data_IF_916669982578
#
_entry.id   IF_916669982578
#
_cell.length_a   1.000
_cell.length_b   1.000
_cell.length_c   1.000
_cell.angle_alpha   90.00
_cell.angle_beta   90.00
_cell.angle_gamma   90.00
#
_symmetry.space_group_name_H-M   'P 1'
#
loop_
_entity.id
_entity.type
_entity.pdbx_description
1 polymer ?
#
# COMPACT_ATOMS: atom_id res chain seq x y z
N UNK A 1 15.03 16.72 13.55
CA UNK A 1 15.63 15.14 13.35
C UNK A 1 14.68 14.29 14.49
N UNK A 2 14.36 14.38 15.93
CA UNK A 2 13.56 13.91 16.69
C UNK A 2 12.02 13.90 16.51
N UNK A 3 11.72 15.14 15.22
CA UNK A 3 10.26 15.32 14.92
C UNK A 3 10.06 14.47 13.65
N UNK A 4 10.75 14.22 12.68
CA UNK A 4 10.55 13.26 11.42
C UNK A 4 10.80 11.99 11.67
N UNK A 5 11.47 11.79 12.99
CA UNK A 5 11.65 10.48 13.24
C UNK A 5 10.08 9.88 14.15
N UNK A 6 9.41 11.01 14.55
CA UNK A 6 8.13 10.88 15.09
C UNK A 6 6.91 10.63 13.96
N UNK A 7 7.35 11.25 12.87
CA UNK A 7 6.05 11.07 12.06
C UNK A 7 6.32 9.98 11.22
N UNK A 8 7.66 9.51 11.06
CA UNK A 8 7.85 8.30 9.84
C UNK A 8 7.31 7.29 10.95
N UNK A 9 7.71 6.99 12.03
CA UNK A 9 7.63 5.93 13.00
C UNK A 9 5.75 5.52 12.85
N UNK A 10 4.82 6.40 12.10
CA UNK A 10 3.62 5.97 12.96
C UNK A 10 2.87 5.69 11.06
N UNK A 11 3.61 6.27 10.21
CA UNK A 11 2.95 6.12 8.22
C UNK A 11 3.73 5.44 7.83
N UNK A 12 3.80 4.12 7.07
CA UNK A 12 4.22 3.34 6.43
C UNK A 12 3.74 4.08 5.03
N UNK A 13 4.73 2.87 4.32
CA UNK A 13 4.70 3.57 2.84
C UNK A 13 3.20 2.99 2.09
N UNK A 14 3.17 1.84 2.38
CA UNK A 14 2.07 1.05 2.16
C UNK A 14 0.86 1.75 2.19
N UNK A 15 0.78 1.82 3.66
CA UNK A 15 -0.44 2.72 4.45
C UNK A 15 -0.90 3.84 4.01
N UNK A 16 -0.36 4.23 3.52
CA UNK A 16 -0.64 5.82 2.53
C UNK A 16 -0.94 5.46 1.13
N UNK A 17 0.04 4.57 0.36
CA UNK A 17 0.01 4.13 -1.15
C UNK A 17 -1.72 3.51 -1.09
N UNK A 18 -1.54 2.46 -0.02
CA UNK A 18 -3.07 1.93 -0.35
C UNK A 18 -4.45 3.04 -0.18
N UNK A 19 -4.04 3.57 1.07
CA UNK A 19 -5.15 4.68 0.97
C UNK A 19 -5.32 5.90 -0.21
N UNK A 20 -4.52 6.04 -0.94
CA UNK A 20 -4.14 6.92 -2.03
C UNK A 20 -4.88 5.82 -2.85
N UNK A 21 -4.69 4.81 -3.42
CA UNK A 21 -5.76 3.94 -4.61
C UNK A 21 -6.79 3.89 -3.73
N UNK A 22 -7.13 3.09 -2.64
CA UNK A 22 -8.70 3.09 -2.04
C UNK A 22 -9.57 4.45 -2.28
N UNK A 23 -9.06 5.00 -1.61
CA UNK A 23 -9.86 6.25 -1.74
C UNK A 23 -10.17 7.31 -3.57
N UNK A 24 -9.28 7.13 -4.80
CA UNK A 24 -9.28 7.62 -5.61
C UNK A 24 -10.17 6.94 -6.29
N UNK A 25 -10.41 5.53 -6.09
CA UNK A 25 -11.65 4.33 -6.61
C UNK A 25 -12.93 4.56 -5.88
N UNK A 26 -13.07 4.87 -4.82
CA UNK A 26 -14.56 5.46 -4.02
C UNK A 26 -14.58 6.53 -4.29
N UNK A 27 -14.06 7.73 -4.33
CA UNK A 27 -14.20 8.95 -5.21
C UNK A 27 -14.77 8.82 -6.75
N UNK A 28 -14.25 7.39 -7.67
CA UNK A 28 -14.42 7.84 -8.86
C UNK A 28 -15.99 6.83 -8.82
N UNK A 29 -16.14 5.96 -8.04
CA UNK A 29 -17.19 4.89 -7.87
C UNK A 29 -18.70 5.77 -7.60
N UNK A 30 -18.25 6.90 -6.80
CA UNK A 30 -19.36 8.02 -6.57
C UNK A 30 -20.42 7.04 -5.42
N UNK A 31 -20.11 5.97 -4.94
CA UNK A 31 -21.67 5.81 -3.75
C UNK A 31 -21.87 6.51 -3.36
N UNK A 32 -23.41 6.61 -3.41
CA UNK A 32 -24.41 6.95 -2.43
C UNK A 32 -24.90 7.14 -0.99
N UNK A 33 -23.97 6.05 -0.56
CA UNK A 33 -23.81 5.75 0.91
C UNK A 33 -22.73 5.97 1.78
N UNK A 34 -23.29 6.63 2.63
CA UNK A 34 -21.92 7.61 3.45
C UNK A 34 -21.19 6.23 4.18
N UNK A 35 -21.76 5.52 4.66
CA UNK A 35 -21.51 4.43 5.42
C UNK A 35 -20.21 3.89 4.70
N UNK A 36 -20.02 3.54 3.26
CA UNK A 36 -18.53 3.36 2.45
C UNK A 36 -17.67 3.83 3.01
N UNK A 37 -18.04 5.49 3.26
CA UNK A 37 -16.61 6.47 3.81
C UNK A 37 -16.56 6.22 4.91
N UNK A 38 -16.86 6.20 5.73
CA UNK A 38 -17.07 5.89 6.99
C UNK A 38 -16.10 4.47 7.12
N UNK A 39 -16.56 3.34 6.71
CA UNK A 39 -15.61 2.36 6.25
C UNK A 39 -14.21 2.55 5.60
N UNK A 40 -14.07 3.32 4.97
CA UNK A 40 -12.97 3.32 4.56
C UNK A 40 -12.18 4.39 5.60
N UNK A 41 -12.16 4.87 5.76
CA UNK A 41 -11.52 5.78 7.20
C UNK A 41 -11.28 4.67 8.15
N UNK A 42 -12.11 4.21 8.68
CA UNK A 42 -11.67 3.10 9.39
C UNK A 42 -10.99 1.97 9.55
N UNK A 43 -11.01 1.56 8.25
CA UNK A 43 -10.19 0.96 7.70
C UNK A 43 -8.93 1.70 6.71
N UNK A 44 -8.47 2.77 7.41
CA UNK A 44 -7.53 3.62 6.22
C UNK A 44 -6.86 4.61 7.26
N UNK A 45 -6.71 4.30 8.62
CA UNK A 45 -6.51 5.11 9.73
C UNK A 45 -5.85 6.33 9.17
N UNK A 46 -4.88 5.86 8.66
CA UNK A 46 -3.55 6.95 8.00
C UNK A 46 -4.13 8.09 7.33
N UNK A 47 -5.11 8.01 6.97
CA UNK A 47 -6.28 9.77 6.24
C UNK A 47 -6.34 10.49 7.19
N UNK A 48 -6.72 9.95 8.77
CA UNK A 48 -6.82 10.92 9.34
C UNK A 48 -5.77 11.17 10.37
N UNK A 49 -4.44 10.65 10.39
CA UNK A 49 -3.33 11.32 10.35
C UNK A 49 -2.92 11.97 10.18
N UNK A 50 -2.72 11.77 8.52
CA UNK A 50 -2.06 12.93 7.49
C UNK A 50 -2.92 13.92 7.48
N UNK A 51 -4.55 14.25 8.15
CA UNK A 51 -5.15 15.58 8.51
C UNK A 51 -4.71 16.07 9.65
N UNK A 52 -4.16 15.27 10.81
CA UNK A 52 -3.40 16.02 12.06
C UNK A 52 -3.86 15.42 13.34
N UNK A 53 -4.68 14.37 13.22
CA UNK A 53 -5.13 13.49 14.41
C UNK A 53 -3.87 12.46 14.40
N UNK A 54 -4.02 12.34 15.95
CA UNK A 54 -3.22 11.23 16.73
C UNK A 54 -3.78 9.99 17.46
N UNK A 55 -4.89 10.32 17.63
CA UNK A 55 -6.05 9.62 18.36
C UNK A 55 -7.22 10.15 17.61
N UNK A 56 -8.42 8.69 17.47
CA UNK A 56 -9.81 9.41 17.16
C UNK A 56 -10.75 8.06 17.14
N UNK A 57 -12.05 8.24 17.51
CA UNK A 57 -12.89 7.30 18.00
C UNK A 57 -14.14 7.41 17.25
N UNK A 58 -14.67 5.86 16.31
CA UNK A 58 -15.55 6.02 15.68
C UNK A 58 -16.71 6.06 16.42
N UNK A 59 -18.18 6.89 15.77
CA UNK A 59 -19.56 6.82 16.44
C UNK A 59 -19.88 6.48 17.60
N UNK A 60 -19.02 8.28 18.59
CA UNK A 60 -19.59 8.34 19.92
C UNK A 60 -20.84 8.06 20.11
N UNK A 61 -21.53 7.88 21.02
CA UNK A 61 -22.84 8.41 21.24
C UNK A 61 -22.88 9.48 22.06
N UNK A 62 -23.30 10.25 22.07
CA UNK A 62 -23.89 12.09 22.78
C UNK A 62 -25.48 11.78 22.81
N UNK A 63 -25.77 11.33 24.49
CA UNK A 63 -26.71 10.83 25.09
C UNK A 63 -27.65 12.33 24.34
N UNK A 64 -29.00 12.69 24.09
CA UNK A 64 -29.53 13.94 23.98
C UNK A 64 -31.14 13.37 25.09
N UNK A 65 -31.54 14.86 25.24
CA UNK A 65 -32.34 14.60 26.18
C UNK A 65 -34.07 14.35 25.02
N UNK A 66 -34.00 14.42 23.65
CA UNK A 66 -33.92 13.93 22.93
C UNK A 66 -35.15 12.49 22.64
N UNK A 67 -35.93 11.96 21.85
CA UNK A 67 -35.84 10.55 21.64
C UNK A 67 -34.40 9.87 20.91
N UNK A 68 -34.09 11.04 20.07
CA UNK A 68 -32.74 10.53 19.12
C UNK A 68 -31.45 10.62 19.76
N UNK A 69 -30.55 9.79 20.19
CA UNK A 69 -29.13 10.57 20.34
C UNK A 69 -28.12 11.06 19.11
N UNK A 70 -27.13 11.82 19.44
CA UNK A 70 -26.53 12.28 18.71
C UNK A 70 -25.82 11.26 18.21
N UNK A 71 -25.06 11.08 17.47
CA UNK A 71 -23.71 10.31 16.70
C UNK A 71 -23.04 10.83 15.62
N UNK A 72 -21.88 11.61 15.97
CA UNK A 72 -20.88 11.87 14.64
C UNK A 72 -20.04 10.63 14.34
N UNK A 73 -19.80 10.86 13.07
CA UNK A 73 -18.76 9.90 11.96
C UNK A 73 -17.69 9.83 13.42
N UNK A 74 -16.75 10.63 13.70
CA UNK A 74 -15.86 10.64 14.76
C UNK A 74 -15.39 11.90 15.77
N UNK A 75 -14.85 11.44 16.90
CA UNK A 75 -14.02 12.56 17.33
C UNK A 75 -12.59 12.46 17.48
N UNK A 76 -11.71 13.24 17.24
CA UNK A 76 -10.49 13.13 16.83
C UNK A 76 -9.94 14.00 17.96
N UNK A 77 -8.65 13.48 18.05
CA UNK A 77 -7.87 14.31 18.55
C UNK A 77 -6.48 14.81 18.06
N UNK A 78 -6.26 16.14 17.81
CA UNK A 78 -5.13 16.68 16.80
C UNK A 78 -3.99 16.54 17.68
N UNK A 79 -2.67 16.41 17.12
CA UNK A 79 -0.68 16.21 17.41
C UNK A 79 -0.76 17.57 18.45
N UNK A 80 -2.03 18.58 18.39
CA UNK A 80 -1.88 20.05 19.07
C UNK A 80 -2.59 19.17 20.90
N UNK A 81 -3.24 18.33 20.65
CA UNK A 81 -4.34 18.18 22.45
C UNK A 81 -5.49 18.67 21.85
N UNK A 82 -5.79 19.49 20.93
CA UNK A 82 -7.24 19.50 20.68
C UNK A 82 -8.00 18.76 20.16
N UNK A 83 -9.25 18.92 20.41
CA UNK A 83 -10.41 17.92 20.07
C UNK A 83 -11.18 18.28 18.90
N UNK A 84 -11.56 17.61 17.85
CA UNK A 84 -12.56 18.21 16.32
C UNK A 84 -13.06 16.99 16.43
N UNK A 85 -14.57 17.52 16.07
CA UNK A 85 -15.79 16.30 15.95
C UNK A 85 -15.42 15.91 14.45
N UNK A 86 -15.55 15.26 13.50
CA UNK A 86 -15.12 14.68 12.26
C UNK A 86 -16.73 14.12 11.89
N UNK A 87 -16.97 14.63 10.88
CA UNK A 87 -18.42 14.47 9.88
C UNK A 87 -17.99 14.54 8.54
N UNK A 88 -19.07 13.05 8.25
CA UNK A 88 -18.46 12.79 6.75
C UNK A 88 -20.12 12.97 6.47
N UNK A 89 -19.94 13.41 4.53
CA UNK A 89 -21.00 13.30 3.51
C UNK A 89 -20.06 12.89 2.80
N UNK A 90 -21.17 12.79 1.41
CA UNK A 90 -21.14 11.74 -0.06
C UNK A 90 -20.07 12.85 -0.75
N UNK A 91 -18.97 12.62 -1.52
CA UNK A 91 -18.54 13.77 -2.38
C UNK A 91 -20.00 14.18 -3.57
N UNK A 92 -20.93 13.46 -3.75
CA UNK A 92 -21.94 14.40 -4.25
C UNK A 92 -22.30 15.20 -3.47
N UNK A 93 -22.42 15.42 -2.42
CA UNK A 93 -23.07 16.94 -1.76
C UNK A 93 -22.69 18.02 -2.43
N UNK A 94 -23.31 18.88 -2.91
CA UNK A 94 -23.68 20.22 -3.35
C UNK A 94 -23.08 21.13 -2.45
N UNK A 95 -21.64 22.16 -2.77
CA UNK A 95 -21.06 22.51 -1.35
C UNK A 95 -21.84 24.27 -1.45
N UNK A 96 -21.86 24.54 -2.28
CA UNK A 96 -22.72 26.14 -2.78
C UNK A 96 -23.55 25.87 -3.59
N UNK A 97 -24.40 26.77 -3.68
CA UNK A 97 -25.64 27.31 -4.78
C UNK A 97 -25.64 28.68 -5.34
N UNK A 98 -26.41 28.92 -6.63
CA UNK A 98 -26.53 30.41 -7.33
C UNK A 98 -25.59 30.65 -8.04
N UNK A 99 -25.49 31.27 -9.31
CA UNK A 99 -24.66 31.86 -10.22
C UNK A 99 -23.43 32.80 -10.40
N UNK A 100 -22.29 32.21 -10.65
CA UNK A 100 -21.34 33.43 -10.84
C UNK A 100 -20.68 34.48 -9.95
N UNK A 101 -21.58 35.67 -9.79
CA UNK A 101 -22.01 36.40 -9.13
C UNK A 101 -22.88 36.37 -7.43
N UNK A 102 -23.46 35.65 -7.31
CA UNK A 102 -24.11 35.25 -6.03
C UNK A 102 -23.82 34.08 -5.95
N UNK A 103 -23.15 33.26 -4.96
CA UNK A 103 -22.39 32.36 -4.18
C UNK A 103 -22.89 31.88 -2.96
N UNK A 104 -24.15 31.40 -2.73
CA UNK A 104 -23.79 31.01 -1.05
C UNK A 104 -23.73 29.70 -0.74
N UNK A 105 -23.73 29.07 0.16
CA UNK A 105 -23.91 27.82 0.97
C UNK A 105 -25.05 26.95 0.21
N UNK A 106 -25.01 26.09 -0.14
CA UNK A 106 -26.07 24.96 -0.40
C UNK A 106 -27.06 25.04 1.08
N UNK A 107 -28.30 24.50 0.15
CA UNK A 107 -29.05 24.12 1.37
C UNK A 107 -28.77 23.20 2.29
N UNK A 108 -28.34 22.04 1.39
CA UNK A 108 -27.79 20.64 1.37
C UNK A 108 -26.74 20.85 2.19
N UNK A 109 -25.44 21.23 2.31
CA UNK A 109 -24.50 22.24 3.30
C UNK A 109 -24.84 22.79 4.59
N UNK A 110 -25.66 23.66 4.06
CA UNK A 110 -25.96 23.96 5.92
C UNK A 110 -27.15 23.57 6.69
N UNK A 111 -27.52 22.46 6.45
CA UNK A 111 -28.11 21.03 7.00
C UNK A 111 -27.38 20.41 7.99
N UNK A 112 -26.23 20.15 7.09
CA UNK A 112 -24.72 19.62 7.61
C UNK A 112 -23.84 20.25 8.51
N UNK A 113 -24.28 21.64 8.49
CA UNK A 113 -23.54 22.49 9.24
C UNK A 113 -24.25 22.84 10.73
N UNK A 114 -25.78 22.66 10.64
CA UNK A 114 -26.76 22.71 11.58
C UNK A 114 -26.52 21.26 12.91
N UNK A 115 -26.49 20.41 11.97
CA UNK A 115 -25.93 18.93 12.55
C UNK A 115 -25.08 19.26 13.21
N UNK A 116 -23.59 19.72 12.65
CA UNK A 116 -22.21 20.05 13.29
C UNK A 116 -22.08 20.91 14.94
N UNK A 117 -23.00 22.21 14.29
CA UNK A 117 -23.02 23.52 15.47
C UNK A 117 -24.17 22.51 16.54
N UNK A 118 -24.58 21.30 16.42
CA UNK A 118 -25.66 20.42 17.52
C UNK A 118 -24.93 19.86 18.44
N UNK A 119 -23.54 19.08 17.71
CA UNK A 119 -22.98 18.67 18.42
C UNK A 119 -22.11 19.27 19.47
N UNK A 120 -21.55 21.06 18.70
CA UNK A 120 -20.56 21.57 19.31
C UNK A 120 -21.49 22.41 21.06
N UNK A 121 -22.71 22.45 20.43
CA UNK A 121 -23.63 22.75 21.30
C UNK A 121 -23.90 21.58 22.81
N UNK A 122 -24.20 20.80 22.42
CA UNK A 122 -23.81 19.12 23.17
C UNK A 122 -22.32 19.37 24.05
N UNK A 123 -21.14 19.70 23.47
CA UNK A 123 -20.85 19.91 24.27
C UNK A 123 -20.06 21.03 24.96
N UNK A 124 -20.54 22.17 24.58
CA UNK A 124 -21.23 23.45 25.73
C UNK A 124 -21.82 22.85 26.95
N UNK A 125 -22.13 22.27 26.69
CA UNK A 125 -22.91 21.99 28.73
C UNK A 125 -22.34 21.07 29.16
N UNK A 126 -21.66 21.59 30.70
CA UNK A 126 -20.78 20.93 31.25
C UNK A 126 -21.24 19.46 31.57
N UNK A 127 -22.37 19.25 31.88
CA UNK A 127 -23.20 18.22 32.47
C UNK A 127 -22.60 16.99 31.25
N UNK A 128 -22.82 17.16 30.14
CA UNK A 128 -22.14 16.50 29.34
C UNK A 128 -21.19 15.81 28.62
N UNK A 129 -19.76 17.07 29.01
CA UNK A 129 -18.61 16.60 29.16
C UNK A 129 -18.41 15.73 29.75
N UNK A 130 -18.91 16.24 31.53
CA UNK A 130 -18.90 15.29 32.48
C UNK A 130 -19.24 13.72 32.48
N UNK A 131 -20.45 13.58 31.72
CA UNK A 131 -20.90 12.37 31.04
C UNK A 131 -20.02 11.68 30.59
N UNK A 132 -19.36 12.45 29.32
CA UNK A 132 -18.68 11.77 28.47
C UNK A 132 -17.78 11.22 28.67
N UNK A 133 -17.00 12.06 29.55
CA UNK A 133 -15.77 11.89 30.07
C UNK A 133 -15.62 10.61 31.14
N UNK A 134 -16.97 10.28 31.89
CA UNK A 134 -17.57 8.96 32.59
C UNK A 134 -17.24 7.86 31.58
N UNK A 135 -17.69 8.01 30.50
CA UNK A 135 -18.12 6.97 29.80
C UNK A 135 -17.17 6.22 28.47
N UNK A 136 -16.36 7.34 28.03
CA UNK A 136 -15.01 7.32 27.39
C UNK A 136 -13.64 7.55 27.23
N UNK A 137 -13.94 7.90 28.87
CA UNK A 137 -12.63 8.28 29.49
C UNK A 137 -11.41 9.19 28.57
N UNK A 138 -12.51 10.21 28.15
CA UNK A 138 -11.77 11.23 27.24
C UNK A 138 -12.46 12.93 27.85
N UNK A 139 -11.22 13.48 28.08
CA UNK A 139 -11.45 14.92 28.53
C UNK A 139 -11.47 15.65 27.87
N UNK A 140 -12.86 16.35 27.70
CA UNK A 140 -12.99 17.11 25.80
C UNK A 140 -13.09 18.61 26.63
N UNK A 141 -12.66 19.77 26.47
CA UNK A 141 -13.06 21.09 26.42
C UNK A 141 -14.07 21.31 26.09
N UNK A 142 -14.69 22.62 26.44
CA UNK A 142 -15.94 23.61 25.71
C UNK A 142 -15.63 24.09 24.11
N UNK A 143 -14.18 23.93 24.14
CA UNK A 143 -13.38 24.69 23.08
C UNK A 143 -13.44 23.64 21.75
N UNK A 144 -14.15 22.79 21.46
CA UNK A 144 -14.66 22.01 20.07
C UNK A 144 -14.59 22.42 19.05
N UNK A 145 -13.72 22.16 18.16
CA UNK A 145 -14.48 22.67 17.02
C UNK A 145 -15.18 21.16 15.99
N UNK A 146 -15.44 21.28 14.42
CA UNK A 146 -15.90 20.28 13.86
C UNK A 146 -15.23 20.24 12.66
N UNK A 147 -15.09 19.37 12.00
CA UNK A 147 -14.46 19.08 10.35
C UNK A 147 -15.59 18.23 10.14
N UNK A 148 -16.11 18.82 8.28
CA UNK A 148 -16.83 18.63 7.32
C UNK A 148 -15.72 18.03 6.44
N UNK A 149 -16.13 16.74 6.45
CA UNK A 149 -15.62 16.35 4.73
C UNK A 149 -16.90 15.80 3.62
N UNK A 150 -16.77 16.79 2.65
CA UNK A 150 -17.76 16.65 1.67
C UNK A 150 -17.52 17.44 0.45
N UNK A 151 -18.52 16.70 -0.51
CA UNK A 151 -18.05 17.27 -1.54
C UNK A 151 -16.89 16.99 -2.66
N UNK A 152 -16.74 17.75 -3.68
CA UNK A 152 -15.62 17.73 -4.37
C UNK A 152 -14.88 19.65 -5.00
N UNK A 153 -13.99 19.34 -5.47
CA UNK A 153 -13.34 20.57 -5.11
C UNK A 153 -13.59 22.23 -6.15
N UNK A 154 -14.31 21.71 -7.12
CA UNK A 154 -15.21 22.51 -7.98
C UNK A 154 -15.96 23.26 -7.34
N UNK A 155 -16.27 23.11 -6.24
CA UNK A 155 -17.19 23.94 -5.35
C UNK A 155 -16.43 24.86 -4.16
N UNK A 156 -15.09 24.62 -3.83
CA UNK A 156 -14.45 24.41 -2.85
C UNK A 156 -14.43 25.84 -2.89
N UNK A 157 -13.40 26.56 -3.06
CA UNK A 157 -13.18 28.50 -2.81
C UNK A 157 -14.07 29.00 -2.96
N UNK A 158 -15.50 29.01 -3.22
CA UNK A 158 -16.59 29.24 -3.24
C UNK A 158 -17.12 29.18 -2.28
N UNK A 159 -17.32 28.16 -1.55
CA UNK A 159 -17.74 27.91 -0.57
C UNK A 159 -17.05 28.20 1.06
N UNK A 160 -15.86 28.27 0.93
CA UNK A 160 -14.88 29.10 1.83
C UNK A 160 -15.02 30.59 1.69
N UNK A 161 -15.57 30.90 0.72
CA UNK A 161 -15.51 32.63 0.59
C UNK A 161 -17.35 32.67 1.44
N UNK A 162 -17.83 31.49 0.94
CA UNK A 162 -19.12 32.15 1.91
C UNK A 162 -19.21 31.88 3.52
N UNK A 163 -18.30 31.07 3.55
CA UNK A 163 -17.70 30.39 5.06
C UNK A 163 -17.18 31.91 5.71
N UNK A 164 -16.42 32.51 4.66
CA UNK A 164 -15.71 33.88 5.50
C UNK A 164 -16.61 34.67 5.73
N UNK A 165 -17.96 34.75 5.00
CA UNK A 165 -19.16 35.65 5.35
C UNK A 165 -20.30 35.51 6.80
N UNK A 166 -20.12 34.25 6.85
CA UNK A 166 -21.22 33.50 8.10
C UNK A 166 -19.85 32.30 9.05
N UNK A 167 -18.97 33.41 9.75
CA UNK A 167 -17.83 32.34 10.48
C UNK A 167 -18.47 31.31 11.43
N UNK A 168 -18.29 29.73 11.60
CA UNK A 168 -18.37 28.83 11.97
C UNK A 168 -17.15 28.23 13.01
N UNK A 169 -17.41 27.77 13.75
CA UNK A 169 -16.18 27.04 14.32
C UNK A 169 -16.17 25.59 13.31
N UNK A 170 -17.36 25.26 12.73
CA UNK A 170 -17.03 24.06 11.34
C UNK A 170 -15.51 24.68 10.37
N UNK A 171 -14.89 24.08 10.28
CA UNK A 171 -14.06 23.65 9.03
C UNK A 171 -14.26 22.66 7.80
N UNK A 172 -14.22 23.35 6.21
CA UNK A 172 -15.04 21.94 5.40
C UNK A 172 -13.55 21.56 4.75
N UNK A 173 -13.23 20.21 4.20
CA UNK A 173 -12.50 19.51 3.26
C UNK A 173 -13.37 18.93 2.06
N UNK A 174 -13.07 18.61 1.34
CA UNK A 174 -13.62 17.91 0.29
C UNK A 174 -12.89 16.83 0.62
N UNK A 175 -13.64 15.63 -0.48
CA UNK A 175 -12.60 14.41 -1.04
C UNK A 175 -11.34 14.54 -1.42
N UNK A 176 -11.40 15.94 -2.57
CA UNK A 176 -9.96 15.85 -3.08
C UNK A 176 -9.08 15.91 -2.30
N UNK A 177 -9.38 17.56 -1.12
CA UNK A 177 -8.65 17.76 -0.37
C UNK A 177 -7.73 16.63 0.14
N UNK A 178 -8.49 15.85 0.74
CA UNK A 178 -7.91 14.38 1.65
C UNK A 178 -7.04 13.70 0.80
N UNK A 179 -7.59 13.25 -0.39
CA UNK A 179 -6.67 12.93 -1.50
C UNK A 179 -5.42 13.81 -2.14
N UNK A 180 -5.74 15.07 -1.89
CA UNK A 180 -3.96 15.87 -1.98
C UNK A 180 -3.33 15.90 -0.63
N UNK A 181 -3.89 16.24 0.33
CA UNK A 181 -3.25 15.70 1.45
C UNK A 181 -2.53 14.24 1.54
N UNK A 182 -3.16 13.16 1.42
CA UNK A 182 -2.80 11.90 1.11
C UNK A 182 -1.10 12.02 0.27
N UNK A 183 -1.52 12.48 -1.02
CA UNK A 183 -0.73 12.36 -1.98
C UNK A 183 0.59 13.62 -2.12
N UNK A 184 0.71 14.49 -1.17
CA UNK A 184 1.63 15.43 -1.01
C UNK A 184 2.16 14.83 0.86
N UNK A 185 1.72 14.26 1.26
CA UNK A 185 2.30 13.47 2.21
C UNK A 185 3.21 12.03 1.78
N UNK A 186 2.68 11.42 0.90
CA UNK A 186 2.91 10.05 0.37
C UNK A 186 4.19 10.53 -0.91
N UNK A 187 4.22 11.79 -1.46
CA UNK A 187 5.74 12.48 -1.99
C UNK A 187 6.67 13.26 -0.64
N UNK A 188 5.89 14.05 0.26
CA UNK A 188 7.01 14.19 0.98
C UNK A 188 7.80 13.42 1.68
N UNK A 189 7.44 12.12 1.93
CA UNK A 189 7.83 10.91 2.80
C UNK A 189 9.06 10.03 1.91
N UNK A 190 8.19 10.19 0.72
CA UNK A 190 8.81 8.75 0.23
C UNK A 190 8.82 9.11 -1.20
N UNK A 191 8.76 10.42 -1.96
CA UNK A 191 9.03 10.72 -3.38
C UNK A 191 10.52 10.67 -3.86
N UNK A 192 11.43 11.27 -2.40
CA UNK A 192 12.97 11.04 -2.86
C UNK A 192 13.18 9.73 -3.10
N UNK A 193 12.66 8.61 -2.87
CA UNK A 193 12.96 7.26 -3.00
C UNK A 193 12.36 6.59 -4.57
N UNK A 194 11.43 7.58 -5.18
CA UNK A 194 10.96 7.34 -6.20
C UNK A 194 12.12 7.83 -7.80
N UNK A 195 12.65 7.07 -8.40
CA UNK A 195 13.49 6.93 -9.82
C UNK A 195 14.55 6.78 -9.62
N UNK A 196 15.45 6.47 -8.03
CA UNK A 196 16.48 6.34 -7.33
C UNK A 196 17.01 5.09 -8.04
N UNK A 197 18.34 4.45 -8.63
CA UNK A 197 18.78 3.70 -8.29
C UNK A 197 18.75 2.47 -7.84
N UNK A 198 18.25 1.61 -8.29
CA UNK A 198 17.97 0.13 -7.20
C UNK A 198 17.23 -0.90 -8.33
N UNK A 199 16.93 -1.85 -7.54
CA UNK A 199 16.30 -3.45 -8.12
C UNK A 199 14.63 -3.11 -7.81
N UNK A 200 13.86 -2.92 -8.79
CA UNK A 200 12.64 -3.63 -8.60
C UNK A 200 12.27 -4.77 -9.35
N UNK A 201 11.83 -5.71 -9.35
CA UNK A 201 11.60 -7.42 -9.45
C UNK A 201 9.67 -7.73 -9.28
N UNK A 202 9.21 -7.80 -10.42
CA UNK A 202 7.83 -7.74 -10.87
C UNK A 202 7.72 -9.15 -11.16
N UNK A 203 7.04 -10.22 -10.59
CA UNK A 203 6.77 -11.64 -10.92
C UNK A 203 5.41 -12.19 -10.84
N UNK A 204 4.68 -12.94 -12.19
CA UNK A 204 4.12 -13.47 -11.58
C UNK A 204 4.25 -14.83 -12.15
N UNK A 205 3.70 -15.46 -10.63
CA UNK A 205 4.40 -17.29 -10.77
C UNK A 205 3.30 -17.87 -10.04
N UNK A 206 3.44 -19.39 -10.18
CA UNK A 206 2.87 -20.02 -9.73
C UNK A 206 3.87 -21.31 -8.64
N UNK A 207 3.90 -20.91 -7.33
CA UNK A 207 4.62 -21.38 -6.50
C UNK A 207 4.34 -22.97 -5.62
N UNK A 208 5.52 -23.82 -5.57
CA UNK A 208 4.96 -25.47 -5.30
C UNK A 208 5.62 -25.45 -3.61
N UNK A 209 5.39 -26.19 -3.10
CA UNK A 209 6.11 -25.89 -1.85
C UNK A 209 7.20 -27.09 -1.87
N UNK A 210 8.31 -26.55 -1.12
CA UNK A 210 9.72 -27.61 -1.18
C UNK A 210 9.94 -27.67 0.22
N UNK A 211 10.72 -28.91 0.50
CA UNK A 211 11.30 -29.28 2.13
C UNK A 211 12.60 -28.08 2.15
N UNK A 212 12.96 -27.79 1.03
CA UNK A 212 14.01 -26.47 1.34
C UNK A 212 13.58 -24.99 1.20
N UNK A 213 14.75 -24.27 0.92
CA UNK A 213 14.42 -22.71 0.73
C UNK A 213 14.82 -22.58 -1.01
N UNK A 214 13.82 -22.05 -1.31
CA UNK A 214 13.69 -21.72 -2.86
C UNK A 214 14.16 -20.86 -3.36
N UNK A 215 15.31 -20.43 -4.14
CA UNK A 215 15.50 -19.32 -4.74
C UNK A 215 15.08 -18.94 -5.73
N UNK A 216 14.32 -18.16 -5.83
CA UNK A 216 13.20 -17.84 -7.12
C UNK A 216 14.00 -16.93 -8.73
N UNK A 217 14.64 -15.88 -7.79
CA UNK A 217 16.05 -14.87 -8.74
C UNK A 217 16.34 -14.13 -7.70
N UNK A 218 17.87 -14.46 -8.13
CA UNK A 218 18.97 -13.38 -8.15
C UNK A 218 19.24 -12.92 -8.80
N UNK A 219 19.28 -11.49 -8.63
CA UNK A 219 20.19 -10.11 -9.46
C UNK A 219 20.75 -9.10 -9.15
N UNK A 220 21.99 -8.72 -9.61
CA UNK A 220 22.89 -7.83 -8.78
C UNK A 220 24.21 -7.60 -9.83
N UNK A 221 25.46 -7.42 -8.81
CA UNK A 221 26.59 -7.10 -9.65
C UNK A 221 27.86 -8.21 -8.71
N UNK A 222 27.61 -9.54 -9.16
CA UNK A 222 28.13 -10.53 -8.84
C UNK A 222 29.31 -10.13 -8.60
N UNK A 223 30.55 -9.07 -9.23
CA UNK A 223 31.69 -8.67 -9.00
C UNK A 223 31.82 -7.89 -7.95
N UNK A 224 30.67 -6.82 -7.96
CA UNK A 224 30.60 -6.03 -6.61
C UNK A 224 30.40 -6.69 -5.29
N UNK A 225 29.83 -7.86 -5.58
CA UNK A 225 29.24 -8.52 -4.22
C UNK A 225 27.84 -8.17 -3.87
N UNK A 226 27.29 -7.20 -4.41
CA UNK A 226 26.17 -6.62 -4.26
C UNK A 226 24.95 -7.19 -5.15
N UNK A 227 23.76 -7.53 -4.17
CA UNK A 227 22.64 -8.56 -5.04
C UNK A 227 21.74 -8.27 -4.06
N UNK A 228 20.30 -8.92 -5.15
CA UNK A 228 18.89 -9.02 -4.13
C UNK A 228 18.81 -10.42 -4.60
N UNK A 229 18.41 -11.01 -3.67
CA UNK A 229 17.69 -12.60 -3.86
C UNK A 229 16.46 -12.31 -3.22
N UNK A 230 15.20 -13.09 -3.93
CA UNK A 230 14.20 -13.28 -3.16
C UNK A 230 14.02 -15.24 -3.57
N UNK A 231 13.42 -15.56 -2.41
CA UNK A 231 13.42 -16.62 -2.03
C UNK A 231 11.78 -17.35 -1.12
N UNK A 232 11.80 -17.82 -1.29
CA UNK A 232 10.25 -18.75 -0.86
C UNK A 232 11.10 -20.30 0.48
N UNK A 233 10.70 -19.38 1.51
CA UNK A 233 11.07 -20.71 2.88
C UNK A 233 10.17 -21.81 2.81
N UNK A 234 10.56 -22.95 3.93
CA UNK A 234 10.11 -23.84 4.06
C UNK A 234 8.30 -23.43 4.18
N UNK A 235 7.76 -22.33 5.05
CA UNK A 235 6.88 -21.95 5.75
C UNK A 235 5.63 -20.89 4.30
N UNK A 236 6.54 -21.14 2.79
CA UNK A 236 5.95 -20.02 2.28
C UNK A 236 5.68 -18.91 2.09
N UNK A 237 6.77 -17.87 3.19
CA UNK A 237 6.87 -16.62 3.21
C UNK A 237 7.74 -16.14 2.10
N UNK A 238 7.71 -15.11 1.45
CA UNK A 238 8.30 -14.43 0.94
C UNK A 238 9.91 -13.76 1.52
N UNK A 239 11.02 -14.44 1.49
CA UNK A 239 12.14 -13.39 1.81
C UNK A 239 12.47 -12.95 0.44
N UNK A 240 12.73 -11.70 0.73
CA UNK A 240 13.72 -10.59 0.12
C UNK A 240 15.39 -10.53 1.04
N UNK A 241 16.34 -10.71 -0.07
CA UNK A 241 17.45 -9.92 1.23
C UNK A 241 18.28 -9.56 0.07
N UNK A 242 19.12 -8.41 0.06
CA UNK A 242 20.17 -7.37 0.04
C UNK A 242 21.28 -7.89 0.36
N UNK A 243 22.43 -8.25 -0.53
CA UNK A 243 23.67 -8.52 -0.17
C UNK A 243 24.70 -7.44 -0.01
N UNK A 244 25.86 -7.61 0.46
CA UNK A 244 27.03 -7.15 0.58
C UNK A 244 28.40 -7.88 0.65
N UNK A 245 28.79 -7.91 -0.05
CA UNK A 245 29.95 -9.48 0.18
C UNK A 245 29.40 -10.21 1.42
N UNK A 246 30.03 -10.22 2.16
CA UNK A 246 29.77 -11.66 3.68
C UNK A 246 28.34 -10.84 4.29
N UNK A 247 27.85 -9.65 3.99
CA UNK A 247 26.54 -9.01 4.83
C UNK A 247 25.16 -9.24 4.23
N UNK A 248 24.34 -9.11 5.20
CA UNK A 248 22.97 -9.03 4.07
C UNK A 248 22.09 -7.83 5.31
N UNK A 249 20.73 -7.57 4.73
CA UNK A 249 19.71 -7.18 5.27
C UNK A 249 18.59 -8.09 3.97
N UNK A 250 18.00 -8.61 5.45
CA UNK A 250 16.89 -9.36 4.81
C UNK A 250 15.60 -9.20 5.60
N UNK A 251 14.21 -9.33 4.64
CA UNK A 251 12.71 -9.10 4.95
C UNK A 251 12.11 -10.37 4.65
N UNK A 252 11.64 -10.37 5.66
CA UNK A 252 10.62 -11.84 5.25
C UNK A 252 9.12 -11.69 5.68
N UNK A 253 8.39 -11.97 4.57
CA UNK A 253 6.86 -11.75 4.65
C UNK A 253 6.29 -12.28 5.79
N UNK A 254 4.86 -11.24 6.14
CA UNK A 254 3.87 -11.37 7.88
C UNK A 254 3.56 -13.02 7.47
N UNK A 255 2.78 -12.96 6.00
CA UNK A 255 1.97 -14.11 6.05
C UNK A 255 2.46 -15.06 4.77
N UNK A 256 2.14 -16.40 4.89
CA UNK A 256 2.75 -16.99 3.73
C UNK A 256 1.69 -16.76 2.85
N UNK A 257 2.14 -17.26 1.18
CA UNK A 257 1.66 -17.00 -0.34
C UNK A 257 0.97 -18.34 -0.07
N UNK A 258 -0.43 -18.44 -1.51
CA UNK A 258 -0.93 -19.05 -1.64
C UNK A 258 0.33 -20.37 -2.96
N UNK A 259 -0.65 -21.49 -2.24
CA UNK A 259 0.02 -22.56 -2.90
C UNK A 259 -0.27 -23.46 -4.12
N UNK A 260 0.55 -23.24 -5.20
CA UNK A 260 -0.53 -23.96 -6.32
C UNK A 260 -1.41 -22.91 -7.10
N UNK A 261 -1.39 -21.54 -6.66
CA UNK A 261 -2.13 -20.31 -7.42
C UNK A 261 -1.18 -19.39 -8.12
N UNK A 262 -1.67 -18.47 -9.05
CA UNK A 262 -0.88 -17.59 -9.51
C UNK A 262 -0.70 -16.67 -8.75
N UNK A 263 0.23 -16.12 -8.19
CA UNK A 263 0.25 -15.09 -7.21
C UNK A 263 1.38 -14.14 -8.14
N UNK A 264 1.38 -12.97 -7.62
CA UNK A 264 1.75 -11.73 -7.79
C UNK A 264 3.24 -10.90 -7.26
N UNK A 265 3.96 -11.05 -7.39
CA UNK A 265 5.14 -10.63 -6.44
C UNK A 265 5.52 -9.09 -6.74
N UNK A 266 5.77 -8.37 -6.09
CA UNK A 266 6.47 -6.98 -6.38
C UNK A 266 7.81 -6.67 -5.11
N UNK A 267 9.67 -6.57 -5.49
CA UNK A 267 10.20 -6.28 -4.08
C UNK A 267 10.43 -5.07 -5.52
N UNK A 268 11.48 -4.31 -4.40
CA UNK A 268 11.93 -3.22 -4.68
C UNK A 268 12.91 -3.25 -3.41
N UNK A 269 13.95 -2.95 -3.60
CA UNK A 269 15.47 -2.87 -3.21
C UNK A 269 16.78 -1.69 -3.92
N UNK A 270 17.02 -0.48 -2.80
CA UNK A 270 17.82 0.29 -3.09
C UNK A 270 18.51 0.62 -2.03
N UNK A 271 19.40 1.23 -1.87
CA UNK A 271 20.57 1.87 -0.95
C UNK A 271 20.79 3.40 -1.59
N UNK A 272 20.64 4.41 -0.39
CA UNK A 272 20.26 5.64 -1.37
C UNK A 272 20.84 6.77 0.22
N UNK A 273 21.55 7.40 0.41
CA UNK A 273 21.87 8.37 1.42
C UNK A 273 22.23 7.44 2.54
N UNK A 274 22.78 6.07 3.00
CA UNK A 274 23.53 5.13 4.07
C UNK A 274 22.34 4.57 4.41
N UNK A 275 20.89 4.41 3.74
CA UNK A 275 20.00 3.72 4.01
C UNK A 275 19.68 3.02 3.05
N UNK A 276 19.47 1.78 3.05
CA UNK A 276 18.99 0.55 2.05
C UNK A 276 17.43 0.27 2.68
N UNK A 277 16.59 -0.07 1.78
CA UNK A 277 15.03 -0.26 2.26
C UNK A 277 14.71 -1.59 0.94
N UNK A 278 14.25 -2.03 1.46
CA UNK A 278 13.49 -3.57 0.91
C UNK A 278 12.43 -3.88 1.13
N UNK A 279 11.56 -3.81 -0.29
CA UNK A 279 9.88 -4.25 0.32
C UNK A 279 9.45 -5.38 -0.24
N UNK A 280 8.45 -5.85 0.07
CA UNK A 280 7.92 -7.39 0.00
C UNK A 280 6.17 -7.06 -0.23
N UNK A 281 5.80 -7.11 -1.57
CA UNK A 281 4.05 -6.69 -2.20
C UNK A 281 4.36 -8.40 -2.50
N UNK A 282 2.68 -8.52 -2.18
CA UNK A 282 1.75 -9.93 -2.67
C UNK A 282 0.30 -8.95 -3.14
N UNK A 283 0.43 -9.00 -4.51
CA UNK A 283 -0.77 -8.33 -4.94
C UNK A 283 -0.38 -6.77 -5.00
N UNK A 284 -1.36 -6.41 -4.66
CA UNK A 284 -1.88 -4.57 -4.09
C UNK A 284 -1.27 -4.37 -2.49
N UNK A 285 -1.31 -5.65 -1.75
CA UNK A 285 -0.90 -5.59 -0.20
C UNK A 285 0.20 -5.26 -0.06
N UNK A 286 1.50 -4.63 0.61
CA UNK A 286 2.48 -4.51 1.15
C UNK A 286 2.58 -5.46 2.52
N UNK A 287 3.33 -6.59 1.86
CA UNK A 287 4.01 -7.82 3.24
C UNK A 287 4.39 -7.45 4.85
N UNK A 288 5.55 -6.55 3.83
CA UNK A 288 6.95 -6.24 4.75
C UNK A 288 7.43 -5.15 4.62
N UNK A 289 8.17 -3.94 5.12
CA UNK A 289 8.80 -3.15 4.68
C UNK A 289 9.86 -3.13 5.75
N UNK A 290 11.27 -3.23 5.25
CA UNK A 290 12.35 -3.04 6.25
C UNK A 290 13.65 -1.63 5.40
N UNK A 291 13.45 -0.88 6.64
CA UNK A 291 14.29 0.53 6.28
C UNK A 291 15.23 0.79 7.46
N UNK A 292 16.90 0.14 7.03
CA UNK A 292 17.89 0.26 7.71
C UNK A 292 19.13 1.10 7.28
N UNK A 293 19.66 1.61 8.46
CA UNK A 293 21.00 2.40 8.37
C UNK A 293 22.11 1.39 7.74
N UNK A 294 22.92 2.19 6.38
CA UNK A 294 23.81 0.91 6.14
C UNK A 294 24.96 2.28 5.74
N UNK A 295 26.12 1.71 6.30
CA UNK A 295 27.65 2.35 6.15
C UNK A 295 28.11 1.84 4.04
N UNK A 296 27.06 0.56 3.79
CA UNK A 296 27.71 0.23 2.40
C UNK A 296 27.18 1.64 1.28
N UNK A 297 28.19 1.81 0.55
CA UNK A 297 27.85 2.72 -0.37
C UNK A 297 28.24 2.36 -1.92
N UNK A 298 27.28 1.96 -2.33
CA UNK A 298 26.76 1.50 -3.88
C UNK A 298 25.70 1.34 -4.51
N UNK A 299 25.62 1.59 -5.44
CA UNK A 299 24.04 1.61 -6.27
C UNK A 299 23.93 -0.27 -6.86
N UNK A 300 22.24 -0.69 -6.16
CA UNK A 300 22.36 -2.09 -6.41
C UNK A 300 21.58 -2.06 -8.21
N UNK A 301 22.72 -2.25 -8.96
CA UNK A 301 23.16 -2.27 -9.92
C UNK A 301 22.80 -3.41 -10.53
N UNK A 302 22.00 -4.28 -11.93
CA UNK A 302 22.00 -5.19 -12.28
C UNK A 302 22.64 -5.45 -13.62
N UNK A 303 24.08 -6.31 -13.68
CA UNK A 303 24.76 -6.95 -14.45
C UNK A 303 23.90 -8.42 -14.82
N UNK A 304 23.54 -8.78 -14.36
CA UNK A 304 23.53 -10.42 -14.45
C UNK A 304 21.93 -10.77 -13.16
N UNK A 305 21.47 -11.35 -13.69
CA UNK A 305 20.19 -12.20 -13.09
C UNK A 305 19.86 -13.15 -13.28
N UNK A 306 19.88 -14.32 -12.57
CA UNK A 306 19.60 -15.79 -12.39
C UNK A 306 18.11 -16.25 -11.94
N UNK A 307 17.52 -16.97 -12.48
CA UNK A 307 16.24 -17.01 -12.18
C UNK A 307 16.62 -18.53 -11.84
N UNK A 308 15.39 -19.39 -10.62
CA UNK A 308 15.90 -20.82 -10.16
C UNK A 308 16.50 -21.01 -9.45
N UNK A 309 17.48 -19.76 -9.22
CA UNK A 309 19.07 -20.43 -8.37
C UNK A 309 19.60 -18.56 -7.83
N UNK A 310 20.97 -19.16 -7.72
CA UNK A 310 21.93 -18.08 -7.07
C UNK A 310 23.02 -17.81 -8.34
N UNK A 311 23.95 -16.86 -7.79
CA UNK A 311 25.07 -16.58 -8.82
C UNK A 311 26.34 -18.27 -8.59
N UNK A 312 26.17 -18.41 -7.81
CA UNK A 312 27.01 -19.69 -7.43
C UNK A 312 26.18 -21.24 -8.15
N UNK A 313 24.99 -21.41 -8.50
CA UNK A 313 24.11 -22.33 -9.13
C UNK A 313 22.66 -22.50 -8.37
N UNK A 314 22.06 -23.13 -8.89
CA UNK A 314 20.69 -23.79 -8.72
C UNK A 314 20.82 -24.21 -7.36
N UNK A 315 19.95 -23.79 -6.32
CA UNK A 315 19.63 -24.49 -5.59
C UNK A 315 18.06 -24.85 -5.86
N UNK A 316 17.62 -25.77 -5.22
CA UNK A 316 16.36 -26.62 -4.72
C UNK A 316 15.34 -25.51 -5.89
N UNK A 317 14.46 -24.83 -6.73
CA UNK A 317 13.57 -24.28 -7.03
C UNK A 317 12.08 -25.33 -7.22
N UNK A 318 10.93 -24.54 -7.10
CA UNK A 318 9.75 -25.64 -7.49
C UNK A 318 8.61 -24.58 -7.71
N UNK A 319 8.94 -24.14 -9.17
CA UNK A 319 8.10 -22.80 -9.35
C UNK A 319 7.62 -23.10 -11.18
N UNK A 320 6.84 -22.18 -11.36
CA UNK A 320 6.23 -21.95 -12.62
C UNK A 320 6.26 -20.54 -12.53
N UNK A 321 6.94 -19.85 -13.73
CA UNK A 321 7.19 -18.30 -13.84
C UNK A 321 6.13 -18.23 -15.01
N UNK A 322 5.34 -17.36 -14.95
CA UNK A 322 4.16 -16.75 -15.92
C UNK A 322 5.22 -15.79 -16.45
N UNK A 323 5.50 -14.80 -16.28
CA UNK A 323 6.30 -13.65 -16.38
C UNK A 323 7.11 -13.05 -15.21
N UNK A 324 8.24 -12.09 -15.41
CA UNK A 324 9.40 -11.37 -14.73
C UNK A 324 9.76 -10.26 -15.73
N UNK A 325 9.44 -9.09 -14.87
CA UNK A 325 10.03 -7.48 -14.92
C UNK A 325 11.45 -7.26 -14.26
N UNK A 326 11.93 -6.96 -14.52
CA UNK A 326 13.07 -6.33 -13.34
C UNK A 326 14.07 -5.04 -14.25
N UNK A 327 13.38 -4.15 -13.33
CA UNK A 327 14.09 -2.84 -13.47
C UNK A 327 15.18 -2.44 -12.81
N UNK A 328 15.93 -1.31 -13.13
CA UNK A 328 17.16 -0.64 -12.68
C UNK A 328 17.37 0.49 -12.15
N UNK A 329 15.72 0.62 -11.99
CA UNK A 329 15.29 1.89 -10.81
C UNK A 329 14.39 1.69 -10.01
N UNK A 330 13.70 2.39 -9.14
CA UNK A 330 12.77 2.41 -8.04
C UNK A 330 11.92 2.86 -9.26
N UNK A 331 10.70 2.38 -9.79
CA UNK A 331 9.40 3.02 -10.76
C UNK A 331 8.64 4.06 -9.87
N UNK A 332 8.52 5.19 -9.82
CA UNK A 332 7.39 5.88 -9.56
C UNK A 332 6.21 5.41 -8.84
N UNK A 333 5.59 5.86 -7.72
CA UNK A 333 4.31 5.59 -7.92
C UNK A 333 2.89 5.49 -9.04
N UNK A 334 2.92 5.93 -10.02
CA UNK A 334 2.41 5.34 -10.93
C UNK A 334 2.30 4.45 -11.46
N UNK A 335 3.55 4.35 -11.82
CA UNK A 335 4.13 3.31 -13.22
C UNK A 335 4.03 2.22 -12.36
N UNK A 336 4.52 2.17 -10.66
CA UNK A 336 4.72 0.96 -10.27
C UNK A 336 3.15 0.65 -10.05
N UNK A 337 1.85 1.66 -9.54
CA UNK A 337 0.27 1.14 -9.48
C UNK A 337 0.05 0.51 -10.49
N UNK A 338 0.37 1.13 -11.76
CA UNK A 338 -0.50 0.41 -12.87
C UNK A 338 0.80 -0.44 -13.82
N UNK A 339 1.84 -1.16 -13.65
CA UNK A 339 2.61 -2.11 -13.27
C UNK A 339 1.83 -3.49 -12.21
N UNK A 340 1.36 -2.90 -11.06
CA UNK A 340 1.05 -3.95 -10.06
C UNK A 340 -0.32 -3.83 -10.63
N UNK A 341 -1.85 -3.18 -10.95
CA UNK A 341 -2.65 -3.59 -11.69
C UNK A 341 -2.24 -4.25 -12.36
N UNK A 342 -1.19 -4.38 -13.57
CA UNK A 342 -1.12 -4.84 -14.84
C UNK A 342 -0.88 -6.73 -14.50
N UNK A 343 -0.10 -6.72 -13.55
CA UNK A 343 0.33 -8.30 -13.17
C UNK A 343 -1.21 -8.95 -11.93
N UNK A 344 -1.93 -7.84 -11.38
CA UNK A 344 -2.55 -8.66 -10.50
C UNK A 344 -4.15 -8.76 -11.31
N UNK A 345 -4.09 -8.40 -12.16
CA UNK A 345 -5.31 -8.28 -13.62
C UNK A 345 -4.95 -9.77 -14.70
N UNK A 346 -3.95 -10.04 -14.37
CA UNK A 346 -3.35 -11.53 -14.94
C UNK A 346 -3.33 -12.49 -14.11
N UNK A 347 -3.17 -12.29 -12.63
CA UNK A 347 -3.57 -13.69 -11.83
C UNK A 347 -4.40 -13.68 -11.97
N UNK A 348 -5.72 -12.27 -11.32
CA UNK A 348 -7.08 -12.38 -11.47
C UNK A 348 -8.24 -12.59 -12.83
N UNK A 349 -7.80 -12.17 -13.57
CA UNK A 349 -8.50 -12.18 -15.11
C UNK A 349 -7.82 -13.31 -16.22
N UNK A 350 -6.36 -13.53 -15.89
CA UNK A 350 -5.79 -14.19 -16.80
C UNK A 350 -5.96 -15.50 -16.66
N UNK A 351 -6.13 -16.09 -17.84
CA UNK A 351 -5.60 -18.12 -18.09
C UNK A 351 -4.51 -17.79 -18.16
N UNK A 352 -3.77 -17.60 -16.92
CA UNK A 352 -1.75 -17.77 -16.96
C UNK A 352 -2.00 -18.92 -16.89
N UNK A 353 -2.20 -19.99 -17.96
CA UNK A 353 -1.49 -21.75 -18.42
C UNK A 353 -0.36 -21.58 -18.84
N UNK A 354 0.23 -20.70 -19.36
CA UNK A 354 1.87 -20.84 -19.71
C UNK A 354 2.79 -20.23 -19.19
N UNK A 355 4.08 -20.84 -19.02
CA UNK A 355 5.37 -20.27 -17.97
C UNK A 355 6.37 -21.18 -18.68
N UNK A 356 7.20 -21.00 -17.32
CA UNK A 356 9.01 -22.02 -17.69
C UNK A 356 8.54 -22.60 -16.14
N UNK A 357 8.18 -23.97 -15.85
CA UNK A 357 8.94 -24.61 -14.89
C UNK A 357 10.37 -24.67 -14.39
N UNK A 358 10.58 -24.17 -13.23
CA UNK A 358 12.03 -24.29 -12.84
C UNK A 358 11.68 -25.66 -11.56
N UNK A 359 12.58 -26.18 -11.93
CA UNK A 359 12.15 -27.65 -11.05
C UNK A 359 13.87 -28.27 -10.54
N UNK A 360 13.82 -28.22 -9.26
CA UNK A 360 14.74 -29.04 -8.42
C UNK A 360 16.24 -27.50 -8.85
N UNK A 361 17.41 -28.08 -10.05
CA UNK A 361 18.46 -27.23 -10.46
C UNK A 361 18.66 -26.47 -11.61
N UNK A 362 16.85 -26.64 -11.99
CA UNK A 362 16.64 -25.83 -13.21
C UNK A 362 16.91 -23.76 -13.19
N UNK A 363 17.75 -23.63 -14.05
CA UNK A 363 17.96 -22.07 -13.51
C UNK A 363 18.03 -21.65 -15.23
N UNK A 364 17.97 -20.33 -14.97
CA UNK A 364 18.03 -19.27 -16.33
C UNK A 364 19.02 -18.02 -16.01
N UNK A 365 19.60 -17.98 -16.79
CA UNK A 365 20.69 -16.91 -16.36
C UNK A 365 20.85 -15.56 -17.64
N UNK A 366 20.37 -14.29 -17.28
CA UNK A 366 20.21 -13.82 -18.16
C UNK A 366 21.35 -12.59 -18.06
N UNK A 367 22.02 -11.90 -18.98
CA UNK A 367 23.20 -11.21 -19.09
C UNK A 367 23.20 -9.97 -19.94
N UNK A 368 22.83 -8.49 -19.16
CA UNK A 368 22.88 -7.46 -20.00
C UNK A 368 23.42 -7.16 -21.13
N UNK A 369 24.82 -7.92 -21.36
CA UNK A 369 25.71 -7.97 -22.72
C UNK A 369 25.06 -8.89 -23.34
N UNK A 370 24.15 -9.72 -23.44
CA UNK A 370 23.53 -10.88 -24.16
C UNK A 370 22.36 -10.65 -24.50
N UNK A 371 21.75 -10.69 -25.86
CA UNK A 371 20.41 -10.66 -26.52
C UNK A 371 19.33 -12.41 -26.06
N UNK A 372 19.10 -12.25 -24.58
CA UNK A 372 18.57 -13.21 -24.56
C UNK A 372 19.23 -14.05 -22.69
N UNK A 373 18.38 -14.88 -22.37
CA UNK A 373 18.56 -16.01 -21.32
C UNK A 373 19.36 -16.96 -22.01
N UNK A 374 20.08 -17.70 -21.30
CA UNK A 374 21.01 -18.75 -21.21
C UNK A 374 21.27 -19.48 -20.24
N UNK A 375 21.13 -21.04 -20.95
CA UNK A 375 21.52 -22.22 -20.16
C UNK A 375 22.14 -23.12 -21.03
N UNK A 376 23.33 -23.38 -20.82
CA UNK A 376 24.46 -24.01 -21.84
C UNK A 376 23.73 -25.64 -21.27
N UNK A 377 23.54 -26.07 -20.27
CA UNK A 377 23.27 -27.56 -19.31
C UNK A 377 21.69 -27.53 -19.92
N UNK A 378 21.35 -28.99 -20.65
CA UNK A 378 20.60 -29.16 -21.00
C UNK A 378 19.61 -29.59 -19.95
N UNK A 379 19.79 -30.28 -19.18
CA UNK A 379 19.50 -30.68 -17.60
C UNK A 379 19.13 -30.05 -17.03
N UNK A 380 19.63 -28.53 -17.03
CA UNK A 380 19.14 -27.47 -15.94
C UNK A 380 18.29 -26.36 -16.78
N UNK A 381 17.75 -27.33 -17.71
CA UNK A 381 16.55 -25.97 -18.67
C UNK A 381 15.55 -26.42 -18.01
N UNK A 382 14.68 -24.69 -17.84
CA UNK A 382 13.51 -24.91 -17.32
C UNK A 382 12.38 -25.64 -18.36
N UNK A 383 11.14 -25.83 -18.10
CA UNK A 383 10.39 -26.81 -18.91
C UNK A 383 9.53 -25.89 -19.02
N UNK A 384 8.81 -25.63 -20.84
CA UNK A 384 7.76 -24.91 -20.82
C UNK A 384 6.99 -25.98 -20.93
N UNK A 385 5.50 -25.21 -19.65
CA UNK A 385 4.09 -25.81 -19.43
C UNK A 385 3.07 -24.48 -20.59
N UNK A 386 2.51 -25.38 -20.95
CA UNK A 386 0.87 -24.56 -21.83
C UNK A 386 -0.31 -24.83 -21.05
N UNK A 387 -0.37 -25.76 -19.41
CA UNK A 387 -1.47 -25.91 -18.66
C UNK A 387 -0.99 -26.30 -17.41
N UNK A 388 -2.34 -25.95 -16.30
CA UNK A 388 -1.65 -26.09 -15.29
C UNK A 388 -2.01 -27.80 -14.57
N UNK A 389 -2.30 -28.40 -15.01
CA UNK A 389 -2.75 -29.88 -14.59
C UNK A 389 -1.26 -30.53 -14.65
N UNK A 390 -0.35 -29.58 -16.01
CA UNK A 390 0.88 -30.50 -16.26
C UNK A 390 2.15 -29.69 -15.39
N UNK A 391 1.49 -28.52 -15.39
CA UNK A 391 2.43 -27.70 -14.20
C UNK A 391 2.39 -28.41 -12.84
N UNK A 392 0.88 -28.85 -12.51
CA UNK A 392 0.96 -29.59 -11.01
C UNK A 392 1.60 -31.08 -10.70
N UNK A 393 1.67 -31.63 -11.87
CA UNK A 393 2.25 -33.02 -12.47
C UNK A 393 3.77 -32.46 -12.13
N UNK A 394 4.30 -31.48 -13.16
CA UNK A 394 5.83 -31.08 -12.92
C UNK A 394 6.00 -30.70 -11.62
N UNK A 395 5.20 -30.52 -10.68
CA UNK A 395 5.93 -30.19 -9.70
C UNK A 395 5.62 -31.12 -8.89
N UNK A 396 5.06 -32.14 -8.98
CA UNK A 396 4.90 -33.09 -8.16
C UNK A 396 5.60 -34.17 -8.52
N UNK A 397 6.37 -34.33 -9.28
CA UNK A 397 7.10 -35.57 -10.10
C UNK A 397 8.13 -35.50 -9.17
N UNK A 398 8.98 -37.18 -8.71
CA UNK A 398 9.64 -37.07 -8.00
C UNK A 398 10.99 -37.96 -9.02
N UNK A 399 11.03 -37.91 -10.31
CA UNK A 399 12.53 -38.00 -10.73
C UNK A 399 12.39 -37.25 -12.32
N UNK A 400 13.61 -37.25 -12.68
CA UNK A 400 13.54 -36.89 -14.67
C UNK A 400 12.55 -38.01 -15.27
N UNK A 401 12.39 -38.87 -14.98
CA UNK A 401 11.24 -39.79 -15.93
C UNK A 401 10.13 -39.41 -15.98
N UNK A 402 9.63 -39.59 -14.51
CA UNK A 402 8.41 -38.70 -14.41
C UNK A 402 7.91 -37.51 -14.68
N UNK A 403 8.67 -36.88 -15.38
CA UNK A 403 8.51 -35.56 -15.70
C UNK A 403 8.73 -35.58 -17.43
N UNK A 404 9.37 -36.44 -18.31
CA UNK A 404 9.18 -36.76 -19.33
C UNK A 404 7.53 -37.13 -19.62
N UNK A 405 6.82 -38.08 -19.22
CA UNK A 405 5.81 -38.15 -19.88
C UNK A 405 4.38 -36.95 -19.71
N UNK A 406 5.33 -36.05 -19.30
CA UNK A 406 4.28 -34.96 -19.27
C UNK A 406 4.27 -33.65 -20.05
N UNK A 407 5.37 -34.22 -21.07
CA UNK A 407 5.54 -33.13 -22.16
C UNK A 407 4.24 -33.26 -23.13
#
# INVERSE_FOLDING_TARGET
>A
MEKDLNKRAIVSRASIETAVVALRHLIDTEPKEESKFQSFLESHPVVLRVLGFQEFWPHPILKSDSEDDLIPDFIGRTVHGFYEIIELKTPSVKLVSGNGRRTRLSQELSKHLTQCDDYIKWFARAENRAWFSNNYEIDISNEIATLLIAGRNIDRDRARAALIENPRKSRILTYDDVLSALEFNRKDLFGKYENAEGIMIMMSLTVFRSEETQTLVTTGSYERGIYVSVEIDKSMRVRARITFGSSSISVLSKSPIAEEQPISLLISASVIDGKAFLHVYHGVEEQEEIDVYTDFEGNVLSDICVVGGDFDGAKPSAFVLHEIVITKSICDFESRLGMNSYFFDKVINGNQTNGAAFWREAYMVYRANYHGAIQDFDEHKPRLVVDREKSKKIALARSFEELQDVS
#
